data_IF_417090976526
#
_entry.id   IF_417090976526
#
_cell.length_a   1.000
_cell.length_b   1.000
_cell.length_c   1.000
_cell.angle_alpha   90.00
_cell.angle_beta   90.00
_cell.angle_gamma   90.00
#
_symmetry.space_group_name_H-M   'P 1'
#
loop_
_entity.id
_entity.type
_entity.pdbx_description
1 polymer ?
#
# COMPACT_ATOMS: atom_id res chain seq x y z
N UNK A 1 -3.18 -14.36 -0.84
CA UNK A 1 -1.50 -14.50 -1.93
C UNK A 1 -0.60 -15.54 -0.70
N UNK A 2 -0.04 -16.07 -1.49
CA UNK A 2 1.06 -17.52 -0.09
C UNK A 2 2.25 -17.31 -1.10
N UNK A 3 3.07 -17.13 0.22
CA UNK A 3 4.39 -17.13 0.22
C UNK A 3 5.63 -18.26 0.64
N UNK A 4 6.76 -18.17 -0.23
CA UNK A 4 7.28 -19.38 0.35
C UNK A 4 8.21 -18.86 2.25
N UNK A 5 8.61 -19.91 2.73
CA UNK A 5 9.26 -19.83 3.70
C UNK A 5 10.52 -18.86 3.39
N UNK A 6 10.51 -18.19 4.86
CA UNK A 6 11.58 -16.98 4.68
C UNK A 6 11.93 -16.23 3.92
N UNK A 7 10.55 -15.76 3.21
CA UNK A 7 10.68 -14.42 2.18
C UNK A 7 10.13 -13.62 3.64
N UNK A 8 11.15 -11.84 2.93
CA UNK A 8 11.29 -11.20 3.55
C UNK A 8 10.06 -10.26 2.86
N UNK A 9 9.07 -9.72 3.55
CA UNK A 9 8.00 -8.91 2.69
C UNK A 9 7.97 -7.87 3.31
N UNK A 10 7.56 -6.77 2.32
CA UNK A 10 7.44 -5.13 3.01
C UNK A 10 5.98 -4.29 2.70
N UNK A 11 5.46 -3.97 3.44
CA UNK A 11 3.65 -3.51 3.28
C UNK A 11 4.25 -1.86 3.28
N UNK A 12 4.09 -1.10 2.13
CA UNK A 12 4.12 0.24 2.12
C UNK A 12 3.47 0.80 2.00
N UNK A 13 3.40 1.96 2.71
CA UNK A 13 2.15 2.61 3.23
C UNK A 13 1.01 1.97 4.29
N UNK A 14 1.29 1.25 4.73
CA UNK A 14 1.20 0.30 5.62
C UNK A 14 -0.56 0.40 6.74
N UNK A 15 -0.75 1.77 6.91
CA UNK A 15 -1.75 2.81 7.77
C UNK A 15 -1.70 1.44 8.54
N UNK A 16 -3.23 1.42 9.12
CA UNK A 16 -3.24 0.61 10.32
C UNK A 16 -3.20 -1.25 10.33
N UNK A 17 -1.86 -1.52 9.77
CA UNK A 17 -1.44 -2.76 9.20
C UNK A 17 -2.22 -4.04 8.73
N UNK A 18 -3.48 -3.63 8.03
CA UNK A 18 -4.33 -4.35 7.54
C UNK A 18 -4.25 -5.35 6.75
N UNK A 19 -3.16 -4.93 5.23
CA UNK A 19 -2.24 -5.81 4.81
C UNK A 19 -1.37 -6.89 5.70
N UNK A 20 -0.24 -6.12 6.16
CA UNK A 20 0.55 -6.67 6.76
C UNK A 20 0.12 -7.31 7.71
N UNK A 21 -0.92 -7.25 8.48
CA UNK A 21 -2.04 -8.45 9.27
C UNK A 21 -1.92 -9.73 8.84
N UNK A 22 -3.05 -9.66 7.73
CA UNK A 22 -3.21 -10.47 6.97
C UNK A 22 -2.08 -11.34 6.27
N UNK A 23 -1.38 -10.41 6.14
CA UNK A 23 -0.02 -11.16 5.38
C UNK A 23 0.76 -12.34 6.23
N UNK A 24 1.23 -11.72 7.23
CA UNK A 24 1.89 -12.35 8.58
C UNK A 24 0.90 -13.54 9.10
N UNK A 25 -0.34 -13.34 9.22
CA UNK A 25 -1.30 -14.49 10.01
C UNK A 25 -0.97 -15.50 8.75
N UNK A 26 -1.25 -15.28 7.61
CA UNK A 26 -1.46 -16.32 6.78
C UNK A 26 -0.17 -17.37 6.06
N UNK A 27 0.95 -16.76 6.45
CA UNK A 27 2.63 -17.21 6.51
C UNK A 27 3.42 -16.48 7.54
N UNK A 28 3.23 -17.60 8.10
CA UNK A 28 3.68 -17.52 9.57
C UNK A 28 5.38 -17.79 9.89
N UNK A 29 5.21 -18.19 8.43
CA UNK A 29 7.28 -18.61 7.99
C UNK A 29 7.99 -17.47 7.10
N UNK A 30 7.22 -16.62 6.91
CA UNK A 30 7.71 -14.86 6.12
C UNK A 30 8.19 -14.15 7.34
N UNK A 31 8.66 -13.50 6.93
CA UNK A 31 9.02 -11.65 7.93
C UNK A 31 8.46 -11.30 7.19
N UNK A 32 7.50 -10.28 8.02
CA UNK A 32 6.76 -8.72 7.10
C UNK A 32 7.08 -7.75 8.10
N UNK A 33 7.09 -6.61 7.43
CA UNK A 33 7.97 -5.05 8.20
C UNK A 33 6.54 -4.42 7.27
N UNK A 34 5.80 -3.81 7.96
CA UNK A 34 5.50 -2.81 8.24
C UNK A 34 5.97 -1.33 7.72
N UNK A 35 5.79 -0.64 6.61
CA UNK A 35 6.27 1.04 6.01
C UNK A 35 5.61 1.76 6.72
N UNK A 36 5.41 3.29 6.91
CA UNK A 36 4.45 4.05 7.38
C UNK A 36 5.04 5.43 8.23
N UNK A 37 4.58 7.08 7.65
CA UNK A 37 5.27 8.12 7.73
C UNK A 37 4.27 8.15 9.48
N UNK A 38 3.67 8.15 9.49
CA UNK A 38 2.50 8.05 10.85
C UNK A 38 2.85 7.20 12.25
N UNK A 39 3.98 7.40 12.70
CA UNK A 39 4.67 6.86 14.11
C UNK A 39 3.71 6.58 14.87
N UNK A 40 2.24 6.91 15.07
CA UNK A 40 1.83 6.64 16.24
C UNK A 40 0.64 5.45 15.63
N UNK A 41 0.31 5.43 14.91
CA UNK A 41 0.16 4.42 14.20
C UNK A 41 0.23 3.16 14.18
N UNK A 42 1.56 3.17 13.94
CA UNK A 42 2.74 2.23 13.76
C UNK A 42 3.06 1.63 15.07
N UNK A 43 3.12 2.28 16.19
CA UNK A 43 3.04 2.20 17.75
C UNK A 43 1.99 1.12 18.28
N UNK A 44 0.95 1.86 18.09
CA UNK A 44 -1.05 0.96 17.99
C UNK A 44 -0.79 -0.37 17.11
N UNK A 45 -0.68 -0.22 16.03
CA UNK A 45 0.07 -1.94 15.44
C UNK A 45 0.86 -2.77 15.83
N UNK A 46 2.34 -2.44 16.56
CA UNK A 46 3.06 -2.92 17.12
C UNK A 46 2.66 -3.58 18.44
N UNK A 47 1.74 -3.10 19.20
CA UNK A 47 1.46 -3.55 20.33
C UNK A 47 0.07 -4.22 19.81
N UNK A 48 -0.56 -3.86 19.34
CA UNK A 48 -1.63 -5.19 18.49
C UNK A 48 -0.76 -6.33 18.06
N UNK A 49 0.13 -6.50 17.49
CA UNK A 49 0.63 -7.19 17.02
C UNK A 49 1.01 -8.16 18.45
N UNK A 50 1.78 -7.84 19.18
CA UNK A 50 2.13 -8.31 20.51
C UNK A 50 1.11 -8.92 21.13
N UNK A 51 -0.16 -8.02 21.23
CA UNK A 51 -1.23 -8.73 22.33
C UNK A 51 -2.02 -9.80 21.15
N UNK A 52 -1.97 -9.73 20.02
CA UNK A 52 -2.56 -10.96 19.09
C UNK A 52 -0.99 -12.00 18.89
N UNK A 53 -0.33 -11.85 19.33
CA UNK A 53 0.90 -13.21 19.08
C UNK A 53 1.20 -13.37 17.83
N UNK A 54 1.05 -12.00 16.78
CA UNK A 54 2.11 -11.97 15.68
C UNK A 54 3.65 -11.65 15.28
N UNK A 55 3.95 -12.72 15.68
CA UNK A 55 5.79 -12.39 16.24
C UNK A 55 6.18 -12.34 14.87
N UNK A 56 6.35 -12.62 13.84
CA UNK A 56 6.56 -12.47 12.48
C UNK A 56 6.16 -11.09 11.45
N UNK A 57 5.36 -10.18 12.61
CA UNK A 57 5.40 -8.89 12.18
C UNK A 57 5.99 -7.45 12.67
N UNK A 58 6.91 -6.57 11.95
CA UNK A 58 7.15 -5.50 12.50
C UNK A 58 6.65 -4.29 12.24
N UNK A 59 6.49 -3.17 12.26
CA UNK A 59 6.71 -1.73 11.99
C UNK A 59 7.64 -0.93 12.04
N UNK A 60 7.95 -0.05 11.16
CA UNK A 60 8.90 0.86 10.92
C UNK A 60 8.56 2.58 11.15
N UNK A 61 9.17 3.75 10.99
CA UNK A 61 8.02 4.57 10.19
C UNK A 61 9.78 5.36 9.44
N UNK A 62 9.51 5.61 8.45
CA UNK A 62 10.49 6.80 7.62
C UNK A 62 9.88 7.92 7.55
N UNK A 63 10.98 8.96 6.96
CA UNK A 63 10.32 10.32 6.34
C UNK A 63 9.88 10.85 5.53
N UNK A 64 8.88 9.77 4.74
CA UNK A 64 8.34 9.96 3.57
C UNK A 64 9.62 9.86 2.47
N UNK A 65 11.13 10.33 2.47
CA UNK A 65 11.61 10.11 1.09
C UNK A 65 12.24 8.94 1.13
N UNK A 66 13.35 8.26 2.63
CA UNK A 66 14.17 7.31 2.31
C UNK A 66 13.75 5.88 2.72
N UNK A 67 14.04 4.97 2.78
CA UNK A 67 13.29 3.46 3.36
C UNK A 67 14.28 3.35 3.68
N UNK A 68 14.28 3.36 5.70
CA UNK A 68 15.40 2.77 6.04
C UNK A 68 15.80 1.42 6.11
N UNK A 69 15.95 0.63 5.20
CA UNK A 69 16.26 -0.62 4.39
C UNK A 69 17.51 -0.90 3.81
N UNK A 70 18.62 -1.56 3.50
CA UNK A 70 19.40 -1.80 3.40
C UNK A 70 19.10 -2.28 1.59
N UNK A 71 20.07 -2.22 0.54
CA UNK A 71 19.03 -2.80 -0.69
C UNK A 71 19.74 -4.34 -0.69
N UNK A 72 18.26 -4.75 -1.73
CA UNK A 72 18.27 -5.72 -1.90
C UNK A 72 17.58 -6.71 -1.05
N UNK A 73 16.93 -6.23 0.16
CA UNK A 73 16.44 -6.78 1.11
C UNK A 73 14.95 -7.81 1.21
N UNK A 74 14.04 -7.10 0.34
CA UNK A 74 13.25 -7.70 0.39
C UNK A 74 12.88 -8.32 -0.65
N UNK A 75 12.26 -9.98 -0.88
CA UNK A 75 11.83 -10.70 -2.28
C UNK A 75 10.43 -10.05 -2.46
N UNK A 76 9.48 -9.44 -1.76
CA UNK A 76 8.20 -8.86 -2.23
C UNK A 76 8.32 -7.15 -1.48
N UNK A 77 7.61 -6.64 -2.36
CA UNK A 77 7.15 -5.18 -1.97
C UNK A 77 5.85 -5.58 -2.37
N UNK A 78 4.58 -4.69 -1.40
CA UNK A 78 3.04 -4.56 -1.47
C UNK A 78 2.68 -3.44 -1.45
N UNK A 79 2.17 -2.96 -1.64
CA UNK A 79 1.28 -1.65 -1.39
C UNK A 79 -0.22 -1.63 -1.95
N UNK A 80 -0.93 -0.96 -1.03
CA UNK A 80 -3.09 -1.05 -0.90
C UNK A 80 -3.40 -0.03 -0.60
N UNK A 81 -3.83 0.86 -1.39
CA UNK A 81 -4.22 2.43 -1.34
C UNK A 81 -3.63 3.62 -0.53
N UNK A 82 -2.45 3.45 -1.08
CA UNK A 82 -1.53 4.31 -0.68
C UNK A 82 -0.83 5.34 -1.21
N UNK A 83 -0.54 4.88 -2.54
CA UNK A 83 0.93 5.29 -3.25
C UNK A 83 -0.06 6.70 -3.94
N UNK A 84 -1.34 7.17 -4.12
CA UNK A 84 -1.82 7.61 -4.89
C UNK A 84 -2.09 9.44 -3.56
N UNK A 85 -1.37 9.21 -2.23
CA UNK A 85 -0.77 9.91 -1.13
C UNK A 85 0.88 10.24 -1.62
N UNK A 86 1.14 9.65 -2.25
CA UNK A 86 2.96 10.12 -1.77
C UNK A 86 2.66 10.86 -2.98
N UNK A 87 3.31 12.61 -2.16
CA UNK A 87 3.92 13.79 -3.06
C UNK A 87 5.18 13.06 -4.34
N UNK A 88 6.11 12.11 -3.81
CA UNK A 88 7.32 12.65 -4.37
C UNK A 88 7.49 11.21 -4.94
N UNK A 89 6.67 10.46 -5.87
CA UNK A 89 5.97 9.17 -6.46
C UNK A 89 7.40 8.79 -6.89
N UNK A 90 8.30 9.43 -7.82
CA UNK A 90 9.57 8.60 -8.28
C UNK A 90 10.41 8.03 -7.48
N UNK A 91 10.35 9.12 -6.13
CA UNK A 91 11.55 8.84 -5.18
C UNK A 91 11.11 7.75 -4.62
N UNK A 92 9.86 7.27 -4.37
CA UNK A 92 9.54 6.06 -3.62
C UNK A 92 9.39 5.02 -4.22
N UNK A 93 8.96 4.90 -5.80
CA UNK A 93 9.18 4.00 -6.43
C UNK A 93 10.97 3.35 -6.51
N UNK A 94 11.83 4.44 -6.91
CA UNK A 94 13.28 4.30 -6.58
C UNK A 94 13.65 3.61 -5.68
N UNK A 95 13.38 4.00 -4.63
CA UNK A 95 13.47 3.21 -3.12
C UNK A 95 12.59 1.21 -3.13
N UNK A 96 11.57 1.70 -3.57
CA UNK A 96 10.97 -0.06 -3.90
C UNK A 96 12.06 -0.78 -4.48
N UNK A 97 12.33 -0.46 -6.00
CA UNK A 97 13.29 -0.74 -6.82
C UNK A 97 14.74 -1.00 -5.84
N UNK A 98 15.10 -0.13 -5.20
CA UNK A 98 16.61 -0.47 -4.26
C UNK A 98 16.26 -1.40 -3.44
N UNK A 99 15.61 -1.57 -2.51
CA UNK A 99 15.24 -2.65 -1.45
C UNK A 99 14.68 -4.18 -1.88
N UNK A 100 14.10 -3.81 -2.84
CA UNK A 100 13.89 -5.52 -3.63
C UNK A 100 15.05 -6.08 -4.32
N UNK A 101 15.09 -6.89 -4.10
CA UNK A 101 16.21 -8.18 -4.21
C UNK A 101 15.86 -8.36 -5.94
N UNK A 102 17.25 -9.13 -6.79
CA UNK A 102 16.99 -9.13 -7.80
C UNK A 102 15.65 -10.19 -8.40
N UNK A 103 14.61 -9.90 -9.32
CA UNK A 103 14.01 -10.53 -9.35
C UNK A 103 12.46 -10.61 -8.46
N UNK A 104 13.15 -9.98 -7.66
CA UNK A 104 11.72 -9.44 -6.47
C UNK A 104 10.58 -9.17 -6.91
N UNK A 105 9.53 -9.30 -6.39
CA UNK A 105 8.22 -8.45 -6.87
C UNK A 105 7.99 -7.64 -5.78
N UNK A 106 6.99 -6.62 -7.00
CA UNK A 106 6.18 -5.02 -6.68
C UNK A 106 4.90 -6.04 -6.59
N UNK A 107 3.85 -5.64 -5.97
CA UNK A 107 2.34 -5.59 -5.91
C UNK A 107 2.10 -4.08 -5.87
N UNK A 108 1.06 -3.37 -6.49
CA UNK A 108 0.69 -2.33 -6.40
C UNK A 108 -1.54 -2.21 -6.32
N UNK A 109 -1.89 -2.43 -5.67
CA UNK A 109 -3.32 -1.99 -5.36
C UNK A 109 -3.41 -0.49 -5.11
N UNK A 110 -3.81 0.26 -6.16
CA UNK A 110 -4.36 1.36 -6.08
C UNK A 110 -5.50 1.96 -6.84
N UNK A 111 -6.18 2.97 -6.26
CA UNK A 111 -6.97 3.31 -7.03
C UNK A 111 -6.58 4.10 -8.50
N UNK A 112 -7.36 3.98 -9.57
CA UNK A 112 -7.28 4.47 -11.01
C UNK A 112 -8.10 5.64 -11.21
N UNK A 113 -8.08 6.76 -12.11
CA UNK A 113 -8.96 7.45 -12.59
C UNK A 113 -10.19 7.24 -13.71
N UNK A 114 -11.38 7.03 -13.71
CA UNK A 114 -12.53 6.61 -14.79
C UNK A 114 -11.80 6.92 -16.11
N UNK A 115 -12.11 6.21 -16.72
CA UNK A 115 -12.30 5.92 -18.59
C UNK A 115 -12.80 8.10 -19.35
N UNK A 116 -13.67 8.27 -18.40
CA UNK A 116 -14.39 9.29 -18.62
C UNK A 116 -13.98 10.72 -17.41
N UNK A 117 -13.10 10.66 -17.24
CA UNK A 117 -12.42 11.78 -16.14
C UNK A 117 -10.85 12.57 -16.87
N UNK A 118 -11.85 13.11 -18.26
CA UNK A 118 -10.56 13.78 -19.20
C UNK A 118 -9.80 14.59 -18.30
N UNK A 119 -10.67 15.63 -17.78
CA UNK A 119 -9.95 16.63 -17.05
C UNK A 119 -9.65 16.18 -15.52
N UNK A 120 -9.43 15.36 -14.98
CA UNK A 120 -9.08 14.65 -14.08
C UNK A 120 -9.60 15.36 -12.41
N UNK A 121 -11.07 15.97 -13.22
CA UNK A 121 -11.50 16.39 -11.54
C UNK A 121 -11.97 15.71 -10.62
N UNK A 122 -11.86 14.51 -10.96
CA UNK A 122 -11.95 13.58 -9.47
C UNK A 122 -10.51 13.71 -8.67
N UNK A 123 -9.40 13.99 -9.03
CA UNK A 123 -7.74 14.52 -8.42
C UNK A 123 -8.26 15.74 -7.94
N UNK A 124 -9.34 16.61 -8.60
CA UNK A 124 -8.55 18.18 -8.35
C UNK A 124 -10.00 17.90 -7.14
N UNK A 125 -11.32 17.18 -6.76
CA UNK A 125 -11.79 17.02 -5.80
C UNK A 125 -11.75 16.51 -4.46
N UNK A 126 -10.84 15.61 -4.96
CA UNK A 126 -9.95 14.43 -4.10
C UNK A 126 -9.13 15.30 -3.12
N UNK A 127 -8.37 16.32 -3.81
CA UNK A 127 -7.29 17.33 -3.18
C UNK A 127 -8.13 18.32 -2.15
N UNK A 128 -9.39 18.27 -2.41
CA UNK A 128 -10.00 19.75 -1.74
C UNK A 128 -10.46 18.78 -0.44
N UNK A 129 -10.24 17.31 -0.31
CA UNK A 129 -10.66 16.49 0.95
C UNK A 129 -8.77 16.64 2.02
N UNK A 130 -9.29 16.64 3.17
CA UNK A 130 -7.98 16.87 4.08
C UNK A 130 -7.48 15.15 4.05
N UNK A 131 -7.29 14.99 3.13
CA UNK A 131 -6.77 13.05 3.75
C UNK A 131 -5.51 12.90 2.72
N UNK A 132 -4.84 14.50 2.37
CA UNK A 132 -3.13 14.40 1.95
C UNK A 132 -3.54 13.11 0.29
N UNK A 133 -4.59 13.54 -0.46
CA UNK A 133 -4.88 12.70 -1.75
C UNK A 133 -3.74 13.49 -2.88
N UNK A 134 -2.86 13.05 -3.66
CA UNK A 134 -1.78 13.74 -4.47
C UNK A 134 -2.40 13.69 -5.83
N UNK A 135 -2.66 12.17 -6.60
CA UNK A 135 -2.73 11.89 -8.04
C UNK A 135 -3.40 10.59 -7.87
N UNK A 136 -4.40 9.80 -8.58
CA UNK A 136 -4.58 8.48 -9.42
C UNK A 136 -3.83 8.59 -10.35
N UNK A 137 -2.74 7.34 -10.27
CA UNK A 137 -2.13 7.32 -11.80
C UNK A 137 -3.05 5.92 -12.52
N UNK A 138 -2.74 6.49 -13.68
CA UNK A 138 -3.15 5.39 -15.07
C UNK A 138 -2.40 4.60 -15.07
N UNK A 139 -3.05 3.30 -16.16
CA UNK A 139 -1.75 2.32 -16.28
C UNK A 139 -0.79 3.01 -17.09
N UNK A 140 -1.04 3.74 -18.09
CA UNK A 140 0.40 4.02 -18.65
C UNK A 140 1.38 5.04 -17.98
N UNK A 141 0.87 5.38 -17.39
CA UNK A 141 1.74 6.36 -16.15
C UNK A 141 2.23 5.26 -15.18
N UNK A 142 1.51 4.56 -14.79
CA UNK A 142 2.15 3.12 -13.96
C UNK A 142 3.45 2.67 -15.04
N UNK A 143 2.93 2.28 -15.73
CA UNK A 143 4.17 1.67 -17.29
C UNK A 143 5.40 2.56 -17.32
N UNK A 144 5.26 3.90 -17.35
CA UNK A 144 6.41 4.73 -17.70
C UNK A 144 6.62 5.05 -16.41
N UNK A 145 5.96 4.93 -14.80
CA UNK A 145 7.15 5.05 -13.75
C UNK A 145 8.11 4.03 -12.94
N UNK A 146 7.75 2.71 -13.82
CA UNK A 146 8.15 0.99 -13.62
C UNK A 146 9.01 1.18 -14.53
N UNK A 147 9.34 1.51 -15.43
CA UNK A 147 10.30 1.61 -16.26
C UNK A 147 11.51 2.35 -15.90
N UNK A 148 11.17 3.48 -15.63
CA UNK A 148 12.44 4.56 -15.10
C UNK A 148 13.29 3.76 -14.25
N UNK A 149 12.77 3.00 -13.44
CA UNK A 149 12.94 2.62 -11.91
C UNK A 149 13.32 1.13 -12.07
N UNK A 150 13.01 0.20 -13.18
CA UNK A 150 13.72 -1.09 -14.05
C UNK A 150 12.70 -1.95 -13.26
N UNK A 151 11.44 -1.60 -13.32
CA UNK A 151 10.72 -2.22 -12.87
C UNK A 151 10.16 -3.25 -14.02
N UNK A 152 9.72 -4.29 -14.37
CA UNK A 152 8.92 -5.03 -15.29
C UNK A 152 7.62 -5.23 -15.10
N UNK A 153 6.39 -4.48 -15.39
CA UNK A 153 5.21 -5.39 -15.39
C UNK A 153 5.10 -6.53 -16.14
N UNK A 154 4.94 -7.70 -15.48
CA UNK A 154 4.26 -8.55 -15.68
C UNK A 154 2.42 -9.00 -15.78
N UNK A 155 2.00 -8.27 -15.01
CA UNK A 155 0.37 -8.60 -15.00
C UNK A 155 -0.15 -7.00 -14.42
N UNK A 156 -1.31 -6.72 -14.97
CA UNK A 156 -1.91 -5.50 -14.28
C UNK A 156 -3.91 -6.24 -15.14
N UNK A 157 -4.70 -6.09 -14.32
CA UNK A 157 -6.04 -6.23 -13.78
C UNK A 157 -6.66 -4.84 -13.56
N UNK A 158 -8.28 -5.12 -13.67
CA UNK A 158 -8.91 -3.81 -12.93
C UNK A 158 -9.49 -4.71 -12.04
N UNK A 159 -9.80 -4.49 -10.96
CA UNK A 159 -10.71 -4.86 -10.22
C UNK A 159 -11.62 -3.66 -9.54
N UNK A 160 -12.91 -3.87 -9.26
CA UNK A 160 -13.55 -2.67 -8.67
C UNK A 160 -14.16 -3.13 -7.48
N UNK A 161 -14.33 -2.38 -6.39
CA UNK A 161 -14.79 -1.98 -5.05
C UNK A 161 -16.17 -1.34 -4.69
N UNK A 162 -16.94 -1.96 -4.21
CA UNK A 162 -17.88 -0.77 -4.09
C UNK A 162 -18.24 -0.69 -2.38
N UNK A 163 -18.02 0.04 -2.34
CA UNK A 163 -18.26 1.12 -1.35
C UNK A 163 -19.97 0.82 -0.44
N UNK A 164 -19.71 0.81 0.57
CA UNK A 164 -21.34 0.97 1.11
C UNK A 164 -21.59 2.29 0.74
N UNK A 165 -23.29 2.59 0.61
CA UNK A 165 -23.35 3.75 0.22
C UNK A 165 -23.15 5.10 1.38
N UNK A 166 -22.63 5.79 1.87
CA UNK A 166 -22.90 6.53 3.10
C UNK A 166 -24.39 7.09 3.23
N UNK A 167 -24.72 6.49 4.00
CA UNK A 167 -26.23 6.92 4.80
C UNK A 167 -26.36 8.07 5.75
N UNK A 168 -27.24 8.76 5.34
CA UNK A 168 -27.56 10.22 5.91
C UNK A 168 -28.34 10.07 7.31
N UNK A 169 -28.38 8.97 7.71
CA UNK A 169 -29.53 8.46 8.92
C UNK A 169 -28.68 7.63 9.74
N UNK A 170 -29.13 7.99 11.36
CA UNK A 170 -28.39 6.20 11.91
C UNK A 170 -29.48 4.97 12.23
N UNK A 171 -30.62 5.17 11.26
CA UNK A 171 -31.62 4.15 10.96
C UNK A 171 -30.98 3.97 9.75
N UNK A 172 -30.40 4.83 8.40
CA UNK A 172 -30.09 3.84 7.43
C UNK A 172 -28.46 3.17 7.49
N UNK A 173 -27.87 3.09 8.62
CA UNK A 173 -27.13 2.05 8.79
C UNK A 173 -27.18 0.96 9.62
N UNK A 174 -28.56 0.66 9.85
CA UNK A 174 -28.87 -0.61 10.79
C UNK A 174 -29.57 -1.60 9.49
N UNK A 175 -29.92 -0.64 8.38
CA UNK A 175 -29.96 -1.73 7.13
C UNK A 175 -29.02 -2.37 6.82
N UNK A 176 -28.00 -1.98 6.82
CA UNK A 176 -26.97 -2.58 6.01
C UNK A 176 -25.99 -3.58 6.94
N UNK A 177 -26.59 -3.61 8.19
CA UNK A 177 -25.85 -5.04 8.94
C UNK A 177 -26.95 -6.11 8.80
N UNK A 178 -28.21 -6.42 8.14
CA UNK A 178 -28.86 -7.35 7.68
C UNK A 178 -28.70 -7.67 6.46
#
# INVERSE_FOLDING_TARGET
MHFEKGMKILDLGTGSGYLAFRIAKDNPGCIVTGLDIVSATLEANTKRAQEEGVNNLSFVSYDGISFPFEDGLFDVVVTRYSLHHFPEIETSIGEVSRVLKCGGRFFISDPRPNDCDKDRFVDDYMRLKKDGHIKFYTKDEWADICSRHNLNIIDCFDSSIRFSKKKDTALGYEEVLE
#
